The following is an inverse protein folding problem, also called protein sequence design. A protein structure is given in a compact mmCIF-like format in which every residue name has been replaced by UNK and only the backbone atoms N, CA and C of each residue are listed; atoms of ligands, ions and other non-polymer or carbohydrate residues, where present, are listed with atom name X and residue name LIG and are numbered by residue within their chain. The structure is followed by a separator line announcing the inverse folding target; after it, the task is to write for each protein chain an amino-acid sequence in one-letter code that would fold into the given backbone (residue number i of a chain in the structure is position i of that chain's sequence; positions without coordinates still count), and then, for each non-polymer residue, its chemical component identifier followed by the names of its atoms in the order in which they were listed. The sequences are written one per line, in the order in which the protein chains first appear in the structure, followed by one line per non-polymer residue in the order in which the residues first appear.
data_IF_074551853010
#
_entry.id   IF_074551853010
#
_cell.length_a   1.000
_cell.length_b   1.000
_cell.length_c   1.000
_cell.angle_alpha   90.00
_cell.angle_beta   90.00
_cell.angle_gamma   90.00
#
_symmetry.space_group_name_H-M   'P 1'
#
loop_
_entity.id
_entity.type
_entity.pdbx_description
1 polymer ?
#
# COMPACT_ATOMS: atom_id res chain seq x y z
N UNK A 1 -1.19 27.59 19.21
CA UNK A 1 -1.40 27.25 17.44
C UNK A 1 -1.22 25.90 17.19
N UNK A 2 -2.23 24.97 17.35
CA UNK A 2 -2.08 23.55 17.04
C UNK A 2 -0.61 23.27 16.45
N UNK A 3 0.34 22.23 16.86
CA UNK A 3 1.42 22.16 15.83
C UNK A 3 1.12 20.96 15.50
N UNK A 4 0.59 19.95 15.77
CA UNK A 4 0.50 18.05 15.26
C UNK A 4 -0.91 18.15 15.20
N UNK A 5 -0.82 16.94 14.39
CA UNK A 5 -1.91 16.01 13.68
C UNK A 5 -1.77 14.76 13.92
N UNK A 6 -2.81 14.01 14.07
CA UNK A 6 -2.19 12.09 14.51
C UNK A 6 -3.07 11.42 13.15
N UNK A 7 -2.28 10.57 12.54
CA UNK A 7 -2.32 9.61 11.64
C UNK A 7 -2.55 8.09 11.87
N UNK A 8 -3.95 7.57 11.80
CA UNK A 8 -3.62 6.17 12.01
C UNK A 8 -3.95 5.47 10.54
N UNK A 9 -2.76 4.25 10.46
CA UNK A 9 -3.08 3.42 10.00
C UNK A 9 -3.57 2.01 10.76
N UNK A 10 -4.85 1.83 10.01
CA UNK A 10 -5.98 0.83 10.37
C UNK A 10 -6.16 -0.13 9.98
N UNK A 11 -5.41 -1.36 10.30
CA UNK A 11 -5.23 -2.53 9.45
C UNK A 11 -6.17 -3.70 9.96
N UNK A 12 -6.67 -4.65 9.98
CA UNK A 12 -7.08 -6.20 9.90
C UNK A 12 -6.71 -6.93 11.32
N UNK A 13 -5.14 -6.63 11.52
CA UNK A 13 -4.28 -7.21 12.66
C UNK A 13 -4.32 -6.54 13.55
N UNK A 14 -3.72 -4.99 13.01
CA UNK A 14 -3.17 -3.90 14.10
C UNK A 14 -3.75 -2.57 13.78
N UNK A 15 -3.94 -1.74 14.52
CA UNK A 15 -4.03 -0.30 14.64
C UNK A 15 -3.30 0.39 14.82
N UNK A 16 -2.28 1.47 14.08
CA UNK A 16 -1.17 2.16 14.55
C UNK A 16 -1.33 3.67 14.32
N UNK A 17 -1.41 4.45 15.67
CA UNK A 17 -1.28 5.64 15.73
C UNK A 17 -0.09 6.17 15.72
N UNK A 18 0.19 7.87 14.67
CA UNK A 18 0.87 8.48 15.15
C UNK A 18 0.86 9.93 15.18
N UNK A 19 2.03 10.60 16.44
CA UNK A 19 1.35 11.98 16.34
C UNK A 19 2.84 12.43 15.33
N UNK A 20 2.36 13.58 14.53
CA UNK A 20 3.37 13.99 13.55
C UNK A 20 2.91 15.38 13.44
N UNK A 21 4.37 15.85 13.26
CA UNK A 21 4.95 17.40 13.52
C UNK A 21 4.54 17.81 11.68
N UNK A 22 4.67 19.21 11.99
CA UNK A 22 4.52 20.34 10.65
C UNK A 22 5.35 19.84 9.48
N UNK A 23 6.42 19.05 9.83
CA UNK A 23 7.72 18.73 9.07
C UNK A 23 7.25 16.74 8.59
N UNK A 24 6.44 16.67 8.55
CA UNK A 24 5.94 15.19 8.68
C UNK A 24 6.76 14.13 9.32
N UNK A 25 7.14 14.00 10.35
CA UNK A 25 7.75 13.56 11.05
C UNK A 25 7.38 12.69 12.40
N UNK A 26 7.06 11.80 12.50
CA UNK A 26 6.84 10.95 13.61
C UNK A 26 7.41 11.21 14.77
N UNK A 27 6.62 11.98 15.91
CA UNK A 27 7.60 12.57 17.28
C UNK A 27 6.68 11.30 17.79
N UNK A 28 5.69 10.67 18.10
CA UNK A 28 5.34 9.47 18.79
C UNK A 28 4.28 8.03 18.05
N UNK A 29 5.09 7.11 18.33
CA UNK A 29 3.68 5.86 17.10
C UNK A 29 3.35 4.71 18.32
N UNK A 30 2.20 4.62 18.43
CA UNK A 30 1.39 3.35 19.64
C UNK A 30 0.92 2.34 18.75
N UNK A 31 1.28 1.49 18.59
CA UNK A 31 0.11 0.08 17.84
C UNK A 31 -0.17 -0.97 18.81
N UNK A 32 -1.76 -1.20 18.32
CA UNK A 32 -2.81 -2.23 19.42
C UNK A 32 -2.64 -3.10 18.41
N UNK A 33 -3.38 -3.76 18.58
CA UNK A 33 -4.34 -5.17 17.49
C UNK A 33 -5.32 -4.76 17.55
N UNK A 34 -5.86 -4.86 16.26
CA UNK A 34 -7.58 -4.67 16.11
C UNK A 34 -8.38 -5.32 16.79
N UNK A 35 -7.70 -6.83 16.94
CA UNK A 35 -8.70 -7.95 17.47
C UNK A 35 -10.19 -8.19 17.23
N UNK A 36 -10.17 -8.56 15.70
CA UNK A 36 -11.36 -8.51 14.84
C UNK A 36 -11.75 -10.23 15.49
N UNK A 37 -12.99 -10.41 15.17
CA UNK A 37 -14.11 -10.00 14.68
C UNK A 37 -14.55 -9.17 16.30
N UNK A 38 -15.02 -7.76 16.00
CA UNK A 38 -15.54 -6.89 17.21
C UNK A 38 -16.88 -5.72 16.59
N UNK A 39 -17.78 -5.60 17.42
CA UNK A 39 -18.48 -4.44 16.97
C UNK A 39 -18.02 -2.86 16.60
N UNK A 40 -18.21 -2.60 15.72
CA UNK A 40 -17.72 -1.10 14.92
C UNK A 40 -17.85 -0.20 16.15
N UNK A 41 -18.35 0.06 16.56
CA UNK A 41 -18.58 0.78 18.35
C UNK A 41 -17.70 0.89 19.10
N UNK A 42 -17.12 -0.29 19.34
CA UNK A 42 -15.92 -1.01 20.20
C UNK A 42 -14.64 -0.61 19.85
N UNK A 43 -14.62 -0.56 18.29
CA UNK A 43 -13.48 -0.47 17.39
C UNK A 43 -13.33 1.16 17.37
N UNK A 44 -14.26 2.02 17.34
CA UNK A 44 -14.67 3.66 17.38
C UNK A 44 -13.41 3.79 18.79
N UNK A 45 -14.20 3.32 20.00
CA UNK A 45 -13.90 3.67 21.28
C UNK A 45 -12.12 3.50 21.66
N UNK A 46 -11.90 2.42 20.62
CA UNK A 46 -10.42 1.44 20.86
C UNK A 46 -10.02 3.32 19.57
N UNK A 47 -9.96 3.42 19.28
CA UNK A 47 -9.34 4.11 18.12
C UNK A 47 -8.69 5.61 19.17
N UNK A 48 -9.67 6.09 19.53
CA UNK A 48 -10.37 7.27 20.44
C UNK A 48 -9.13 7.30 21.72
N UNK A 49 -9.40 6.05 22.19
CA UNK A 49 -8.38 5.85 23.46
C UNK A 49 -7.19 5.72 22.47
N UNK A 50 -6.56 4.68 21.96
CA UNK A 50 -5.19 4.88 21.17
C UNK A 50 -4.88 6.63 21.13
N UNK A 51 -6.12 7.08 20.08
CA UNK A 51 -5.11 8.89 19.63
C UNK A 51 -4.86 9.24 21.14
N UNK A 52 -5.65 9.31 22.05
CA UNK A 52 -5.47 10.23 23.46
C UNK A 52 -4.35 9.36 24.16
N UNK A 53 -3.94 7.85 23.98
CA UNK A 53 -3.01 7.77 24.82
C UNK A 53 -1.34 8.02 23.95
N UNK A 54 -1.57 7.87 23.00
CA UNK A 54 -0.55 8.45 22.26
C UNK A 54 -0.15 9.48 22.36
N UNK A 55 -0.88 10.46 22.44
CA UNK A 55 -0.56 11.74 22.87
C UNK A 55 -0.27 12.19 24.17
N UNK A 56 -1.07 11.57 25.21
CA UNK A 56 -0.85 11.48 26.92
C UNK A 56 1.03 10.90 26.61
N UNK A 57 1.23 9.57 26.34
CA UNK A 57 2.52 9.30 26.43
C UNK A 57 3.96 9.37 25.82
N UNK A 58 3.51 10.55 24.33
CA UNK A 58 4.47 11.59 24.14
C UNK A 58 4.57 13.12 24.66
N UNK A 59 3.67 13.33 25.83
CA UNK A 59 3.62 13.99 26.41
C UNK A 59 2.42 15.97 25.71
N UNK A 60 1.94 15.33 24.60
CA UNK A 60 1.10 16.23 23.72
C UNK A 60 -0.09 16.48 24.48
N UNK A 61 -0.10 17.71 24.50
CA UNK A 61 -2.19 17.90 24.78
C UNK A 61 -2.36 17.99 23.74
N UNK A 62 -4.04 16.95 23.84
CA UNK A 62 -5.00 16.60 22.56
C UNK A 62 -5.40 17.98 21.82
N UNK A 63 -5.57 19.19 22.84
CA UNK A 63 -6.29 20.33 22.28
C UNK A 63 -5.19 20.92 21.27
N UNK A 64 -3.90 20.70 21.02
CA UNK A 64 -2.72 20.58 20.05
C UNK A 64 -2.87 19.87 19.05
N UNK A 65 -4.02 18.82 19.00
CA UNK A 65 -4.27 18.80 17.87
C UNK A 65 -4.93 19.31 17.20
N UNK A 66 -4.24 19.25 15.63
CA UNK A 66 -5.56 19.77 14.66
C UNK A 66 -6.33 19.29 14.34
N UNK A 67 -6.37 17.78 13.70
CA UNK A 67 -7.12 17.05 13.28
C UNK A 67 -6.33 15.20 13.10
N UNK A 68 -7.23 14.34 13.25
CA UNK A 68 -7.01 13.24 12.99
C UNK A 68 -7.17 12.58 11.69
N UNK A 69 -6.71 11.89 10.94
CA UNK A 69 -6.59 11.32 9.91
C UNK A 69 -6.42 9.82 9.91
N UNK A 70 -7.54 9.02 9.35
CA UNK A 70 -6.86 7.58 9.39
C UNK A 70 -7.01 6.98 8.01
N UNK A 71 -6.28 6.13 7.46
CA UNK A 71 -6.16 5.29 6.32
C UNK A 71 -7.00 3.83 6.89
N UNK A 72 -7.69 2.97 6.02
CA UNK A 72 -8.56 2.07 6.47
C UNK A 72 -9.06 1.37 5.17
N UNK A 73 -8.67 0.14 5.22
CA UNK A 73 -9.39 -0.70 3.78
C UNK A 73 -10.79 -0.30 3.84
N UNK A 74 -11.06 -0.57 2.43
CA UNK A 74 -12.53 -0.45 2.21
C UNK A 74 -12.80 0.83 1.12
N UNK A 75 -14.10 0.79 0.82
CA UNK A 75 -14.51 1.87 -0.05
C UNK A 75 -14.87 3.19 1.27
N UNK A 76 -14.57 4.34 0.97
CA UNK A 76 -14.08 5.50 1.53
C UNK A 76 -14.53 6.54 1.04
N UNK A 77 -15.64 6.90 1.29
CA UNK A 77 -15.95 8.62 1.01
C UNK A 77 -15.70 9.31 1.34
N UNK A 78 -14.21 9.91 1.45
CA UNK A 78 -13.52 11.54 2.03
C UNK A 78 -14.06 11.85 2.30
N UNK A 79 -15.06 12.99 1.67
CA UNK A 79 -15.86 13.95 2.18
C UNK A 79 -16.63 14.10 3.18
N UNK A 80 -17.03 12.86 3.55
CA UNK A 80 -18.55 12.70 4.83
C UNK A 80 -17.55 11.49 5.85
N UNK A 81 -16.55 11.08 5.44
CA UNK A 81 -15.48 9.67 6.39
C UNK A 81 -16.33 8.49 6.42
N UNK A 82 -17.61 8.46 5.72
CA UNK A 82 -18.49 7.07 5.32
C UNK A 82 -17.52 6.50 4.99
N UNK A 83 -17.75 4.72 5.15
CA UNK A 83 -17.02 3.94 4.68
C UNK A 83 -18.05 2.31 4.61
N UNK A 84 -18.37 2.60 3.48
CA UNK A 84 -19.43 1.92 2.56
C UNK A 84 -19.57 -0.21 2.69
N UNK A 85 -18.24 -0.27 2.51
CA UNK A 85 -17.66 -1.45 2.70
C UNK A 85 -16.22 -2.26 2.87
N UNK A 86 -16.32 -2.60 3.87
CA UNK A 86 -14.64 -2.92 4.80
C UNK A 86 -14.91 -4.71 4.64
N UNK A 87 -14.48 -5.26 3.51
CA UNK A 87 -13.74 -6.97 3.79
C UNK A 87 -12.79 -7.30 4.97
N UNK A 88 -12.26 -6.83 5.56
CA UNK A 88 -11.13 -6.96 6.40
C UNK A 88 -11.64 -7.24 7.98
N UNK A 89 -12.74 -6.08 7.84
CA UNK A 89 -13.44 -5.49 9.59
C UNK A 89 -15.08 -6.68 9.33
N UNK A 90 -15.52 -6.85 7.80
CA UNK A 90 -16.82 -7.27 7.49
C UNK A 90 -18.00 -5.81 8.18
N UNK A 91 -17.98 -5.15 8.26
CA UNK A 91 -18.10 -3.66 8.12
C UNK A 91 -19.24 -3.19 7.19
N UNK A 92 -20.14 -2.75 7.31
CA UNK A 92 -21.51 -1.68 5.66
C UNK A 92 -21.67 -0.71 6.36
N UNK A 93 -21.94 0.13 5.79
CA UNK A 93 -22.42 1.52 6.11
C UNK A 93 -21.70 2.29 7.22
N UNK A 94 -20.57 2.03 7.33
CA UNK A 94 -19.87 2.57 8.20
C UNK A 94 -19.67 4.22 8.67
N UNK A 95 -20.13 4.69 9.71
CA UNK A 95 -20.19 6.08 9.71
C UNK A 95 -18.57 6.48 10.57
N UNK A 96 -17.92 5.90 10.43
CA UNK A 96 -16.37 6.08 11.12
C UNK A 96 -15.74 7.37 10.99
N UNK A 97 -15.93 8.47 10.45
CA UNK A 97 -15.32 9.45 10.46
C UNK A 97 -16.38 10.93 11.51
N UNK A 98 -17.77 10.62 11.27
CA UNK A 98 -18.54 11.24 12.53
C UNK A 98 -18.60 10.63 13.69
N UNK A 99 -18.84 9.77 13.66
CA UNK A 99 -18.58 8.57 15.26
C UNK A 99 -17.44 8.72 15.67
N UNK A 100 -16.26 9.09 15.25
CA UNK A 100 -14.86 9.40 15.76
C UNK A 100 -14.44 10.87 16.02
N UNK A 101 -15.49 11.87 15.13
CA UNK A 101 -15.73 13.20 15.19
C UNK A 101 -16.07 13.55 16.47
N UNK A 102 -17.18 12.84 16.68
CA UNK A 102 -18.09 12.53 18.30
C UNK A 102 -17.16 12.76 19.55
N UNK A 103 -16.29 11.58 18.83
CA UNK A 103 -15.41 10.85 20.27
C UNK A 103 -14.44 11.70 20.80
N UNK A 104 -14.09 12.18 19.74
CA UNK A 104 -12.34 13.07 19.76
C UNK A 104 -12.72 14.59 19.84
N UNK A 105 -13.50 15.02 19.76
CA UNK A 105 -14.14 16.53 19.90
C UNK A 105 -13.30 17.48 18.82
N UNK A 106 -12.70 16.14 17.86
CA UNK A 106 -11.89 17.34 16.33
C UNK A 106 -12.35 16.23 15.32
N UNK A 107 -11.77 17.48 14.45
CA UNK A 107 -12.17 17.09 12.35
C UNK A 107 -11.44 15.85 12.59
N UNK A 108 -11.98 14.68 12.03
CA UNK A 108 -11.31 13.47 11.48
C UNK A 108 -11.34 13.16 10.04
N UNK A 109 -10.52 13.07 9.25
CA UNK A 109 -10.40 12.73 7.89
C UNK A 109 -10.41 11.28 7.52
N UNK A 110 -11.28 10.34 6.79
CA UNK A 110 -10.88 9.23 6.66
C UNK A 110 -11.18 8.89 4.81
N UNK A 111 -9.56 8.09 4.53
CA UNK A 111 -9.23 8.19 3.74
C UNK A 111 -8.61 6.03 3.50
N UNK A 112 -9.22 5.58 2.30
CA UNK A 112 -8.44 4.06 1.76
C UNK A 112 -6.66 4.14 2.10
N UNK A 113 -6.78 3.21 2.77
CA UNK A 113 -5.04 2.52 3.38
C UNK A 113 -3.98 2.97 2.61
N UNK A 114 -4.62 2.37 0.65
CA UNK A 114 -3.58 2.86 -0.39
C UNK A 114 -2.80 4.06 -0.98
N UNK A 115 -3.82 4.72 -0.59
CA UNK A 115 -4.00 6.12 -1.00
C UNK A 115 -3.46 6.63 0.09
N UNK A 116 -4.00 6.86 1.32
CA UNK A 116 -3.32 7.10 2.66
C UNK A 116 -1.85 7.21 2.63
N UNK A 117 -1.11 5.67 2.29
CA UNK A 117 0.05 5.40 2.14
C UNK A 117 0.86 6.04 1.26
N UNK A 118 0.34 6.07 -0.22
CA UNK A 118 0.73 6.86 -1.57
C UNK A 118 1.06 8.18 -1.09
N UNK A 119 -0.37 8.51 -0.51
CA UNK A 119 0.04 10.24 -0.04
C UNK A 119 1.15 10.37 1.17
N UNK A 120 1.62 9.76 1.87
CA UNK A 120 2.55 9.45 2.65
C UNK A 120 3.74 9.61 1.81
N UNK A 121 4.23 8.87 0.98
CA UNK A 121 5.35 8.80 0.23
C UNK A 121 5.20 9.88 -0.36
N UNK A 122 4.62 10.84 -0.95
CA UNK A 122 4.19 11.81 -1.92
C UNK A 122 4.49 12.90 -1.16
N UNK A 123 4.43 13.21 0.81
CA UNK A 123 4.67 14.60 1.15
C UNK A 123 5.99 14.08 1.82
N UNK A 124 6.57 12.82 2.22
CA UNK A 124 7.71 12.72 2.94
C UNK A 124 8.78 11.31 2.37
N UNK A 125 8.63 10.80 1.48
CA UNK A 125 9.05 9.75 0.95
C UNK A 125 9.50 9.62 -0.35
N UNK A 126 9.71 8.82 -0.71
CA UNK A 126 9.98 8.29 -2.15
C UNK A 126 9.85 9.39 -3.69
N UNK A 127 8.23 9.93 -3.24
CA UNK A 127 7.34 10.60 -4.44
C UNK A 127 7.58 12.23 -4.21
N UNK A 128 8.40 12.87 -2.71
CA UNK A 128 8.83 14.18 -2.54
C UNK A 128 9.21 14.58 -3.48
N UNK A 129 8.52 15.83 -3.73
CA UNK A 129 8.98 16.75 -4.69
C UNK A 129 8.74 16.91 -6.17
N UNK A 130 7.98 15.73 -6.49
CA UNK A 130 7.33 15.13 -7.98
C UNK A 130 5.44 16.11 -7.59
N UNK A 131 5.07 16.32 -8.73
CA UNK A 131 3.46 16.84 -8.74
C UNK A 131 2.40 15.53 -8.96
N UNK A 132 3.02 14.55 -9.95
CA UNK A 132 2.07 13.31 -10.27
C UNK A 132 2.93 12.36 -10.39
N UNK A 133 2.70 11.37 -9.10
CA UNK A 133 3.08 9.83 -8.92
C UNK A 133 1.92 9.09 -8.83
N UNK A 134 2.76 7.98 -9.07
CA UNK A 134 1.95 6.83 -8.37
C UNK A 134 2.66 5.57 -7.93
N UNK A 135 2.24 5.41 -6.69
CA UNK A 135 2.42 4.24 -5.67
C UNK A 135 1.98 2.94 -6.18
N UNK A 136 2.62 1.92 -6.03
CA UNK A 136 2.36 0.56 -5.79
C UNK A 136 3.10 -0.36 -5.15
N UNK A 137 2.27 -1.04 -4.27
CA UNK A 137 2.25 -1.51 -2.59
C UNK A 137 2.29 -3.59 -3.26
N UNK A 138 3.31 -3.88 -3.32
CA UNK A 138 3.18 -5.37 -3.20
C UNK A 138 3.46 -6.23 -2.33
N UNK A 139 2.25 -6.41 -2.06
CA UNK A 139 2.17 -7.30 -0.72
C UNK A 139 1.20 -8.29 -1.13
N UNK A 140 0.72 -8.84 -0.07
CA UNK A 140 -0.65 -9.95 -0.35
C UNK A 140 -1.03 -10.15 -1.60
N UNK A 141 -1.24 -8.51 -2.07
CA UNK A 141 -2.04 -7.94 -3.41
C UNK A 141 -1.15 -7.07 -4.08
N UNK A 142 -1.93 -6.24 -4.18
CA UNK A 142 -1.44 -5.02 -5.12
C UNK A 142 -2.26 -4.09 -5.10
N UNK A 143 -1.75 -3.22 -3.93
CA UNK A 143 -2.18 -1.97 -3.67
C UNK A 143 -2.39 -0.87 -4.35
N UNK A 144 -2.55 0.19 -4.57
CA UNK A 144 -2.05 1.55 -5.75
C UNK A 144 -2.59 2.60 -4.95
N UNK A 145 -2.14 3.68 -4.86
CA UNK A 145 -2.59 5.18 -5.08
C UNK A 145 -1.84 6.10 -5.87
N UNK A 146 -2.66 7.17 -6.68
CA UNK A 146 -2.55 8.22 -7.63
C UNK A 146 -2.55 9.31 -7.24
N UNK A 147 -1.73 10.32 -7.71
CA UNK A 147 -1.26 11.60 -7.20
C UNK A 147 -1.39 12.22 -8.39
N UNK A 148 -2.35 13.18 -9.11
CA UNK A 148 -2.17 14.03 -9.85
C UNK A 148 -2.18 15.76 -9.81
N UNK A 149 -1.42 16.40 -10.20
CA UNK A 149 -0.94 17.65 -10.15
C UNK A 149 -1.17 17.84 -8.09
N UNK A 150 -0.51 17.25 -7.21
CA UNK A 150 -0.36 17.02 -6.42
C UNK A 150 -1.72 16.77 -5.39
N UNK A 151 -2.83 16.24 -5.84
CA UNK A 151 -4.05 15.57 -5.17
C UNK A 151 -4.08 14.28 -5.50
N UNK A 152 -4.66 13.53 -4.46
CA UNK A 152 -5.14 11.75 -4.79
C UNK A 152 -6.50 11.88 -5.51
N UNK A 153 -6.32 10.60 -6.79
CA UNK A 153 -7.21 10.53 -7.37
C UNK A 153 -8.01 9.66 -6.93
N UNK A 154 -9.51 9.89 -6.59
CA UNK A 154 -10.14 9.22 -6.07
C UNK A 154 -11.45 8.54 -6.84
N UNK A 155 -11.74 9.67 -8.07
CA UNK A 155 -12.74 9.34 -8.35
C UNK A 155 -14.28 9.86 -8.26
N UNK A 156 -14.85 9.78 -9.61
CA UNK A 156 -16.33 10.82 -9.03
C UNK A 156 -17.02 9.92 -7.69
N UNK A 157 -16.72 8.37 -7.05
CA UNK A 157 -17.01 7.74 -6.27
C UNK A 157 -15.94 7.16 -5.55
N UNK A 158 -15.23 7.88 -5.58
CA UNK A 158 -14.39 7.53 -4.25
C UNK A 158 -13.41 5.70 -4.58
N UNK A 159 -13.66 5.68 -5.79
CA UNK A 159 -12.95 4.25 -6.14
C UNK A 159 -12.11 3.98 -7.20
N UNK A 160 -11.60 5.34 -7.08
CA UNK A 160 -10.64 5.26 -8.39
C UNK A 160 -9.49 4.64 -7.67
N UNK A 161 -8.00 4.00 -9.00
CA UNK A 161 -6.80 3.32 -8.03
C UNK A 161 -6.75 1.96 -8.36
N UNK A 162 -7.56 1.43 -8.32
CA UNK A 162 -7.87 -0.17 -7.80
C UNK A 162 -6.56 -0.83 -9.17
N UNK A 163 -5.55 -0.48 -9.14
CA UNK A 163 -4.51 -0.93 -10.53
C UNK A 163 -4.42 -2.34 -10.18
N UNK A 164 -4.16 -2.85 -9.16
CA UNK A 164 -4.24 -4.10 -8.99
C UNK A 164 -5.29 -5.39 -9.97
N UNK A 165 -6.48 -4.90 -9.72
CA UNK A 165 -7.75 -5.09 -10.09
C UNK A 165 -7.82 -5.39 -12.13
N UNK A 166 -6.98 -4.53 -12.50
CA UNK A 166 -6.66 -4.58 -13.95
C UNK A 166 -6.34 -5.54 -14.68
N UNK A 167 -7.23 -5.86 -15.60
CA UNK A 167 -7.01 -7.23 -16.15
C UNK A 167 -5.63 -7.18 -17.44
N UNK A 168 -4.67 -7.92 -16.71
CA UNK A 168 -3.65 -7.91 -17.55
C UNK A 168 -3.78 -9.57 -18.65
N UNK A 169 -4.67 -10.36 -18.53
CA UNK A 169 -4.67 -11.56 -19.14
C UNK A 169 -5.97 -12.09 -19.16
N UNK A 170 -6.57 -11.82 -19.99
CA UNK A 170 -7.66 -12.32 -20.54
C UNK A 170 -7.99 -13.41 -20.27
N UNK A 171 -9.36 -14.26 -19.70
CA UNK A 171 -10.08 -14.89 -19.33
C UNK A 171 -8.60 -15.93 -18.09
N UNK A 172 -8.14 -15.22 -17.33
CA UNK A 172 -6.84 -15.91 -16.22
C UNK A 172 -7.12 -16.42 -15.12
N UNK A 173 -6.62 -15.79 -14.62
CA UNK A 173 -6.31 -16.39 -12.77
C UNK A 173 -7.24 -15.87 -12.28
N UNK A 174 -8.52 -16.92 -11.50
CA UNK A 174 -9.35 -15.90 -10.73
C UNK A 174 -9.00 -15.38 -9.64
N UNK A 175 -9.96 -14.85 -9.50
CA UNK A 175 -9.41 -13.03 -8.71
C UNK A 175 -10.41 -13.51 -7.29
N UNK A 176 -10.01 -12.80 -6.10
CA UNK A 176 -11.01 -13.02 -5.09
C UNK A 176 -11.90 -11.30 -5.53
N UNK A 177 -11.72 -10.28 -6.19
CA UNK A 177 -12.71 -9.62 -6.87
C UNK A 177 -13.73 -9.87 -7.56
N UNK A 178 -13.81 -11.34 -7.97
CA UNK A 178 -14.72 -11.90 -8.72
C UNK A 178 -14.49 -11.90 -10.28
N UNK A 179 -13.12 -11.08 -10.76
CA UNK A 179 -12.72 -11.22 -12.44
C UNK A 179 -11.69 -12.15 -12.21
N UNK A 180 -11.23 -12.08 -13.36
CA UNK A 180 -9.76 -13.09 -13.85
C UNK A 180 -9.12 -12.40 -14.81
N UNK A 181 -7.60 -12.65 -14.43
CA UNK A 181 -6.97 -12.06 -14.99
C UNK A 181 -6.05 -10.93 -14.71
N UNK A 182 -6.49 -10.54 -13.00
CA UNK A 182 -6.08 -9.44 -12.76
C UNK A 182 -4.92 -9.16 -12.09
N UNK A 183 -4.03 -8.10 -12.17
CA UNK A 183 -2.73 -8.18 -12.26
C UNK A 183 -1.91 -8.48 -11.16
N UNK A 184 -2.61 -8.25 -9.82
CA UNK A 184 -2.49 -8.65 -8.45
C UNK A 184 -2.35 -10.07 -8.61
N UNK A 185 -2.92 -11.23 -9.51
CA UNK A 185 -2.88 -12.78 -9.36
C UNK A 185 -1.79 -13.04 -10.27
N UNK A 186 -0.96 -12.00 -11.12
CA UNK A 186 0.49 -12.18 -11.22
C UNK A 186 2.04 -11.91 -10.92
N UNK A 187 1.37 -10.63 -9.78
CA UNK A 187 2.66 -9.60 -9.90
C UNK A 187 2.53 -9.30 -8.49
N UNK A 188 1.51 -9.97 -7.65
CA UNK A 188 1.56 -9.83 -6.08
C UNK A 188 2.95 -10.38 -5.32
N UNK A 189 3.22 -10.48 -4.21
CA UNK A 189 4.13 -11.55 -3.26
C UNK A 189 3.41 -12.70 -3.02
N UNK A 190 1.95 -12.49 -2.93
CA UNK A 190 1.04 -13.73 -3.08
C UNK A 190 1.50 -14.52 -4.05
N UNK A 191 1.29 -14.36 -5.48
CA UNK A 191 1.81 -14.71 -6.75
C UNK A 191 2.77 -15.13 -7.12
N UNK A 192 3.80 -14.61 -6.46
CA UNK A 192 5.31 -14.72 -6.43
C UNK A 192 5.30 -16.52 -5.81
N UNK A 193 4.85 -15.94 -4.56
CA UNK A 193 4.94 -17.36 -3.26
C UNK A 193 4.25 -18.75 -4.35
N UNK A 194 3.32 -18.34 -4.65
CA UNK A 194 2.62 -19.48 -5.38
C UNK A 194 3.39 -20.43 -6.32
N UNK A 195 4.05 -19.20 -7.01
CA UNK A 195 4.41 -20.02 -8.40
C UNK A 195 6.09 -20.21 -8.27
N UNK A 196 6.22 -19.81 -6.78
CA UNK A 196 7.46 -20.79 -6.50
C UNK A 196 7.06 -22.26 -5.90
N UNK A 197 6.60 -22.23 -5.34
CA UNK A 197 5.59 -23.68 -4.97
C UNK A 197 5.80 -24.54 -5.80
N UNK A 198 5.15 -24.02 -7.22
CA UNK A 198 4.71 -24.43 -7.98
C UNK A 198 5.63 -25.15 -9.19
N UNK A 199 7.11 -24.40 -9.07
CA UNK A 199 8.25 -24.35 -9.74
C UNK A 199 9.07 -25.68 -9.05
N UNK A 200 9.20 -25.10 -7.64
CA UNK A 200 10.35 -26.46 -6.48
C UNK A 200 9.03 -27.91 -6.50
N UNK A 201 7.40 -27.95 -6.90
CA UNK A 201 7.13 -29.37 -6.95
C UNK A 201 7.65 -30.03 -8.36
N UNK A 202 7.65 -28.80 -9.42
CA UNK A 202 7.80 -29.26 -11.03
C UNK A 202 9.76 -29.86 -10.62
N UNK A 203 10.18 -29.52 -10.15
CA UNK A 203 12.10 -29.60 -9.98
C UNK A 203 12.13 -30.00 -8.57
N UNK A 204 12.10 -31.29 -8.59
CA UNK A 204 13.08 -31.97 -7.41
C UNK A 204 14.53 -31.33 -6.69
N UNK A 205 15.21 -31.06 -7.86
CA UNK A 205 16.70 -30.83 -7.67
C UNK A 205 17.17 -29.25 -7.56
N UNK A 206 16.06 -28.11 -7.57
CA UNK A 206 16.07 -26.63 -6.78
C UNK A 206 16.74 -26.86 -5.49
N UNK A 207 17.65 -26.12 -5.16
CA UNK A 207 18.03 -25.42 -3.66
C UNK A 207 17.39 -25.12 -2.70
N UNK A 208 16.04 -24.58 -3.46
CA UNK A 208 15.07 -24.10 -2.62
C UNK A 208 14.41 -24.93 -1.54
N UNK A 209 14.18 -26.25 -1.99
CA UNK A 209 14.15 -27.31 -0.75
C UNK A 209 14.51 -27.79 0.17
N UNK A 210 16.47 -27.08 0.24
CA UNK A 210 17.07 -27.38 1.19
C UNK A 210 17.31 -25.95 1.99
N UNK A 211 16.40 -25.08 1.39
CA UNK A 211 16.15 -23.59 2.03
C UNK A 211 14.70 -23.39 3.04
N UNK A 212 13.99 -23.82 2.95
CA UNK A 212 12.92 -24.12 3.12
C UNK A 212 12.11 -25.63 4.19
N UNK A 213 11.73 -26.18 5.14
CA UNK A 213 11.12 -26.79 5.78
C UNK A 213 10.55 -27.67 4.68
N UNK A 214 9.06 -27.03 4.29
CA UNK A 214 8.48 -27.28 3.05
C UNK A 214 7.69 -26.39 2.57
N UNK A 215 6.60 -26.63 2.03
CA UNK A 215 6.17 -25.68 0.77
C UNK A 215 5.27 -24.57 2.07
N UNK A 216 4.95 -25.30 2.93
CA UNK A 216 4.17 -24.04 3.70
C UNK A 216 4.51 -22.98 4.42
N UNK A 217 5.94 -23.15 4.45
CA UNK A 217 6.88 -21.96 4.68
C UNK A 217 7.54 -21.72 3.69
N UNK A 218 6.86 -22.04 2.62
CA UNK A 218 7.37 -20.85 1.07
C UNK A 218 6.94 -19.23 1.30
N UNK A 219 8.36 -18.12 0.81
CA UNK A 219 7.82 -17.14 1.04
C UNK A 219 8.33 -16.32 -0.19
N UNK A 220 7.81 -15.43 -0.48
CA UNK A 220 8.25 -14.32 -1.80
C UNK A 220 9.76 -13.88 -1.88
N UNK A 221 10.28 -14.37 -0.49
CA UNK A 221 11.53 -13.66 -0.47
C UNK A 221 13.04 -15.21 -1.00
N UNK A 222 11.99 -16.46 -1.18
CA UNK A 222 13.02 -17.79 -0.72
C UNK A 222 13.53 -17.95 -2.19
N UNK A 223 12.59 -17.49 -3.47
CA UNK A 223 12.72 -17.45 -4.66
C UNK A 223 14.48 -16.80 -5.32
N UNK A 224 14.17 -15.11 -4.40
CA UNK A 224 15.10 -14.24 -4.44
C UNK A 224 16.28 -15.16 -4.11
N UNK A 225 16.53 -15.43 -2.93
CA UNK A 225 17.77 -16.26 -2.02
C UNK A 225 18.18 -16.93 -2.87
N UNK A 226 17.40 -18.15 -3.34
CA UNK A 226 18.04 -19.30 -3.76
C UNK A 226 18.35 -18.61 -5.67
N UNK A 227 17.83 -17.89 -6.33
CA UNK A 227 18.44 -17.20 -7.48
C UNK A 227 19.77 -16.54 -7.20
N UNK A 228 19.69 -15.81 -6.27
CA UNK A 228 21.48 -15.56 -5.60
C UNK A 228 22.06 -16.16 -5.20
N UNK A 229 22.07 -17.59 -5.31
CA UNK A 229 22.84 -18.80 -4.93
C UNK A 229 23.18 -19.39 -6.31
N UNK A 230 22.47 -19.00 -7.44
CA UNK A 230 22.86 -19.79 -8.92
C UNK A 230 21.23 -20.62 -8.86
N UNK A 231 20.66 -20.88 -8.30
CA UNK A 231 19.49 -21.85 -8.99
C UNK A 231 18.51 -20.65 -10.09
N UNK A 232 19.22 -22.24 -10.97
CA UNK A 232 18.26 -21.78 -12.20
C UNK A 232 16.92 -21.28 -12.62
N UNK A 233 16.15 -22.62 -11.52
CA UNK A 233 14.77 -22.36 -11.72
C UNK A 233 13.91 -21.50 -10.57
N UNK A 234 14.60 -20.95 -9.99
CA UNK A 234 14.48 -20.06 -8.98
C UNK A 234 14.52 -18.44 -9.66
N UNK A 235 15.45 -18.34 -10.25
CA UNK A 235 15.45 -17.31 -11.50
C UNK A 235 14.29 -17.19 -12.34
N UNK A 236 14.32 -18.34 -12.99
CA UNK A 236 13.29 -18.15 -14.17
C UNK A 236 12.16 -17.38 -13.73
N UNK A 237 11.63 -18.25 -12.35
CA UNK A 237 10.17 -17.85 -11.25
C UNK A 237 10.32 -15.58 -11.33
N UNK A 238 11.59 -16.04 -10.96
CA UNK A 238 11.72 -14.24 -10.87
C UNK A 238 11.38 -13.82 -12.20
N UNK A 239 12.07 -13.67 -12.77
CA UNK A 239 12.28 -13.55 -14.37
C UNK A 239 11.30 -13.36 -14.81
N UNK A 240 9.99 -14.78 -15.00
CA UNK A 240 9.04 -14.23 -15.58
C UNK A 240 7.65 -13.64 -14.58
N UNK A 241 8.10 -13.32 -13.21
CA UNK A 241 7.39 -12.79 -12.22
C UNK A 241 7.30 -11.25 -12.25
N UNK A 242 8.79 -10.74 -12.31
CA UNK A 242 9.43 -9.13 -12.85
C UNK A 242 8.63 -8.73 -14.26
N UNK A 243 8.02 -9.76 -15.21
CA UNK A 243 7.60 -8.73 -16.69
C UNK A 243 6.50 -8.78 -16.01
N UNK A 244 5.50 -9.86 -14.92
CA UNK A 244 4.32 -9.40 -15.02
C UNK A 244 3.97 -8.57 -13.75
N UNK A 245 4.96 -8.04 -13.27
CA UNK A 245 5.10 -6.22 -12.57
C UNK A 245 5.51 -5.55 -13.98
N UNK A 246 6.57 -5.69 -14.64
CA UNK A 246 6.46 -4.59 -15.81
C UNK A 246 5.43 -3.90 -16.45
N UNK A 247 4.67 -5.48 -16.90
CA UNK A 247 3.38 -5.30 -17.48
C UNK A 247 2.50 -4.22 -16.80
N UNK A 248 2.38 -4.53 -15.23
CA UNK A 248 1.19 -3.71 -15.15
C UNK A 248 1.92 -2.08 -15.00
N UNK A 249 3.25 -2.00 -14.83
CA UNK A 249 4.21 -0.69 -14.37
C UNK A 249 4.25 -0.21 -16.37
N UNK A 250 3.90 -0.61 -17.35
CA UNK A 250 3.73 0.09 -18.32
C UNK A 250 2.37 0.62 -18.78
N UNK A 251 1.34 -0.30 -17.81
CA UNK A 251 0.23 0.28 -18.14
C UNK A 251 -0.13 1.79 -17.30
N UNK A 252 0.83 1.77 -16.23
CA UNK A 252 0.73 2.74 -15.16
C UNK A 252 1.09 3.76 -16.09
N UNK A 253 2.51 3.71 -16.47
CA UNK A 253 3.05 4.98 -17.52
C UNK A 253 1.99 5.67 -19.20
N UNK A 254 1.74 4.50 -19.74
CA UNK A 254 1.02 4.48 -20.84
C UNK A 254 -0.61 5.18 -20.26
N UNK A 255 -1.04 5.09 -18.97
CA UNK A 255 -2.22 5.75 -18.42
C UNK A 255 -2.06 6.90 -17.98
N UNK A 256 -0.98 6.72 -16.99
CA UNK A 256 -1.14 8.30 -16.28
C UNK A 256 0.51 9.31 -17.02
N UNK A 257 1.21 8.81 -17.15
CA UNK A 257 2.47 9.33 -17.45
C UNK A 257 3.43 10.23 -16.35
N UNK A 258 3.55 9.35 -15.22
CA UNK A 258 3.81 10.04 -13.74
C UNK A 258 5.08 10.20 -14.16
N UNK A 259 5.45 11.88 -13.10
CA UNK A 259 7.16 11.84 -13.16
C UNK A 259 7.07 10.69 -12.59
N UNK A 260 6.69 10.02 -11.55
CA UNK A 260 7.51 9.16 -10.02
C UNK A 260 6.90 7.70 -10.38
N UNK A 261 7.44 6.83 -10.51
CA UNK A 261 6.64 5.36 -9.55
C UNK A 261 7.56 4.96 -8.39
N UNK A 262 6.98 4.82 -7.34
CA UNK A 262 7.17 4.23 -6.39
C UNK A 262 6.86 2.79 -5.84
N UNK A 263 7.45 2.58 -5.74
CA UNK A 263 6.96 0.49 -5.60
C UNK A 263 7.59 0.20 -3.66
N UNK A 264 6.34 -0.36 -3.69
CA UNK A 264 6.92 -0.45 -1.86
C UNK A 264 6.09 -1.97 -1.78
N UNK A 265 6.31 -2.05 -0.35
CA UNK A 265 5.35 -3.52 -0.04
C UNK A 265 6.76 -4.82 0.39
N UNK A 266 6.66 -5.60 1.18
CA UNK A 266 7.76 -6.69 1.56
C UNK A 266 8.92 -7.01 0.13
N UNK A 267 8.02 -6.77 -1.35
CA UNK A 267 9.22 -7.25 -1.97
C UNK A 267 10.17 -6.17 -2.44
N UNK A 268 9.96 -4.82 -2.13
CA UNK A 268 10.30 -4.03 -2.58
C UNK A 268 11.91 -3.83 -1.95
N UNK A 269 12.38 -4.78 -0.95
CA UNK A 269 13.24 -4.51 -0.15
C UNK A 269 14.23 -5.43 -0.62
N UNK A 270 14.12 -5.93 -1.91
CA UNK A 270 15.31 -6.64 -2.55
C UNK A 270 16.31 -5.64 -3.65
N UNK A 271 15.28 -4.00 -3.45
CA UNK A 271 16.18 -2.95 -4.19
C UNK A 271 15.97 -3.14 -5.76
N UNK A 272 17.63 -2.82 -5.84
CA UNK A 272 17.84 -3.23 -7.58
C UNK A 272 17.82 -4.01 -8.23
N UNK A 273 17.96 -5.14 -7.37
CA UNK A 273 17.43 -6.60 -7.88
C UNK A 273 16.09 -6.72 -8.62
N UNK A 274 14.90 -6.35 -7.65
CA UNK A 274 13.83 -5.80 -8.47
C UNK A 274 13.50 -4.81 -9.34
N UNK A 275 13.93 -3.71 -9.21
CA UNK A 275 13.52 -2.40 -9.64
C UNK A 275 14.40 -2.60 -10.82
N UNK A 276 15.77 -2.34 -10.86
CA UNK A 276 16.54 -2.49 -12.35
C UNK A 276 15.85 -3.39 -13.39
N UNK A 277 15.36 -4.57 -13.34
CA UNK A 277 14.80 -5.02 -14.57
C UNK A 277 12.98 -4.43 -14.75
N UNK A 278 12.20 -4.34 -13.56
CA UNK A 278 11.58 -3.19 -13.98
C UNK A 278 11.01 -2.48 -14.38
N UNK A 279 12.25 -1.18 -14.40
CA UNK A 279 12.73 -0.08 -15.25
C UNK A 279 12.48 -0.74 -16.92
N UNK A 280 13.89 -1.66 -17.08
CA UNK A 280 14.40 -1.96 -18.27
C UNK A 280 13.29 -2.60 -19.02
N UNK A 281 12.35 -3.56 -18.34
CA UNK A 281 11.14 -3.88 -18.66
C UNK A 281 10.26 -3.03 -19.59
N UNK A 282 9.54 -2.11 -18.47
CA UNK A 282 9.03 -0.82 -18.31
C UNK A 282 9.66 0.37 -19.46
N UNK A 283 10.73 0.26 -19.99
CA UNK A 283 11.09 1.37 -20.85
C UNK A 283 11.04 0.58 -21.94
N UNK A 284 11.51 -0.90 -22.05
CA UNK A 284 11.21 -1.28 -23.31
C UNK A 284 9.89 -1.46 -24.02
N UNK A 285 8.87 -1.45 -23.35
CA UNK A 285 7.59 -1.89 -23.65
C UNK A 285 6.74 -0.01 -23.77
N UNK A 286 7.52 0.82 -23.88
CA UNK A 286 6.70 2.16 -23.85
C UNK A 286 7.58 3.68 -24.23
N UNK A 287 8.71 2.71 -24.57
CA UNK A 287 9.81 3.74 -25.41
C UNK A 287 9.40 4.57 -26.65
N UNK A 288 8.21 4.13 -27.65
CA UNK A 288 7.30 4.78 -28.85
C UNK A 288 6.68 5.83 -28.33
N UNK A 289 6.20 5.52 -26.67
CA UNK A 289 5.23 6.48 -26.76
C UNK A 289 5.67 7.39 -25.93
N UNK A 290 6.47 7.58 -24.79
CA UNK A 290 7.32 8.87 -24.39
C UNK A 290 8.17 9.55 -25.17
N UNK A 291 7.92 10.82 -24.73
CA UNK A 291 8.39 11.65 -25.52
C UNK A 291 9.98 12.52 -25.08
N UNK A 292 10.85 11.31 -24.89
CA UNK A 292 12.26 11.59 -24.76
C UNK A 292 12.40 11.70 -22.72
N UNK A 293 11.31 11.59 -21.95
CA UNK A 293 11.28 11.91 -20.61
C UNK A 293 10.97 10.38 -19.95
N UNK A 294 11.28 9.65 -18.80
CA UNK A 294 10.99 7.71 -18.55
C UNK A 294 10.83 8.68 -17.32
N UNK A 295 9.58 7.95 -16.67
CA UNK A 295 9.53 8.22 -15.60
C UNK A 295 10.33 7.72 -14.31
N UNK A 296 10.63 8.40 -12.84
CA UNK A 296 11.25 7.78 -12.02
C UNK A 296 10.56 6.83 -11.67
N UNK A 297 11.58 5.36 -11.52
CA UNK A 297 10.92 4.18 -10.42
C UNK A 297 11.81 3.85 -10.28
N UNK A 298 11.45 4.16 -8.18
CA UNK A 298 12.16 3.93 -7.32
C UNK A 298 11.18 3.22 -6.29
N UNK A 299 12.51 2.54 -5.01
CA UNK A 299 11.29 2.27 -3.93
C UNK A 299 10.67 3.17 -3.01
N UNK A 300 9.82 3.06 -2.35
CA UNK A 300 9.24 3.42 -1.56
C UNK A 300 10.19 3.95 -0.38
N UNK A 301 10.16 4.75 0.89
CA UNK A 301 10.93 5.01 1.80
C UNK A 301 10.58 5.47 2.84
N UNK A 302 9.35 5.21 3.71
CA UNK A 302 8.76 5.77 4.68
C UNK A 302 7.96 4.09 5.28
N UNK A 303 8.02 3.14 3.93
CA UNK A 303 8.12 1.49 4.71
C UNK A 303 6.90 1.38 5.48
N UNK A 304 6.58 1.06 6.33
CA UNK A 304 5.47 1.13 7.79
C UNK A 304 5.09 2.47 7.98
N UNK A 305 5.61 3.19 7.86
CA UNK A 305 5.63 4.82 8.30
C UNK A 305 4.44 5.47 7.70
N UNK A 306 4.17 4.52 5.89
CA UNK A 306 3.93 5.53 4.74
C UNK A 306 2.26 5.68 5.37
N UNK A 307 1.57 4.68 5.74
CA UNK A 307 0.13 4.89 6.31
C UNK A 307 -0.31 5.56 7.27
N UNK A 308 0.41 6.13 8.21
CA UNK A 308 0.13 6.79 9.59
C UNK A 308 0.78 8.23 9.38
N UNK A 309 2.12 8.90 8.54
CA UNK A 309 1.73 9.82 8.16
C UNK A 309 1.28 10.53 6.58
N UNK A 310 0.82 9.76 5.76
CA UNK A 310 -0.22 10.03 4.73
C UNK A 310 -1.46 10.11 5.35
N UNK A 311 -2.07 9.56 6.20
CA UNK A 311 -3.52 9.69 7.00
C UNK A 311 -3.14 10.97 7.96
N UNK A 312 -1.97 11.31 8.48
CA UNK A 312 -1.77 12.88 9.24
C UNK A 312 -1.76 13.69 8.31
N UNK A 313 -1.61 13.49 7.05
CA UNK A 313 -1.24 14.59 6.12
C UNK A 313 -2.99 14.98 5.24
N UNK A 314 -4.04 14.26 5.09
CA UNK A 314 -5.17 13.93 4.98
C UNK A 314 -5.59 15.70 4.51
N UNK A 315 -5.69 16.59 5.95
CA UNK A 315 -6.09 17.77 5.58
C UNK A 315 -5.20 18.75 4.61
N UNK A 316 -4.25 18.00 3.99
CA UNK A 316 -3.78 19.39 3.05
C UNK A 316 -4.11 18.42 1.86
N UNK A 317 -4.40 16.82 1.96
CA UNK A 317 -5.11 16.83 0.23
C UNK A 317 -5.95 17.48 -0.28
N UNK A 318 -6.69 18.58 0.07
CA UNK A 318 -7.96 19.13 0.25
C UNK A 318 -7.86 20.05 -0.83
#
# INVERSE_FOLDING_TARGET
MSKYTIGIDLGGTTMTAGIVNENYEIVGKLTWATRLPRPAEDLEKALADLCRTVARDNKVDFADIKYVGIGTPGSVNFTTGFVGFNTNFGYYDWNLGPDLEDLLGCKVYVENDANAAAYGEYIAGGAKGYNDAVVITLGTGIGSGIILGGKILRGFNFAAGEMGHNVIVKDGIQCTCGRRGCWERYASASALTRETKAAMQADKNTIMWKMTQDLDHVNAKLAFDAAAKGDETARKVIDSWIEYVGVGIANVINTFEPEVICIGGGVSNQGEVLLAPVRAYAENETRNITTGKFPVICACQLHNDAGVIGAAALGSSI
#
